data_IF_128491319233
#
_entry.id   IF_128491319233
#
_cell.length_a   1.000
_cell.length_b   1.000
_cell.length_c   1.000
_cell.angle_alpha   90.00
_cell.angle_beta   90.00
_cell.angle_gamma   90.00
#
_symmetry.space_group_name_H-M   'P 1'
#
loop_
_entity.id
_entity.type
_entity.pdbx_description
1 polymer ?
#
# COMPACT_ATOMS: atom_id res chain seq x y z
N UNK A 1 24.80 -26.83 -54.65
CA UNK A 1 25.14 -26.88 -53.40
C UNK A 1 25.40 -25.35 -53.14
N UNK A 2 24.14 -24.64 -52.59
CA UNK A 2 24.05 -23.01 -53.07
C UNK A 2 24.14 -22.99 -51.24
N UNK A 3 25.19 -22.40 -50.50
CA UNK A 3 25.33 -22.04 -49.39
C UNK A 3 24.48 -20.55 -49.21
N UNK A 4 23.34 -20.01 -48.80
CA UNK A 4 23.05 -18.99 -48.48
C UNK A 4 23.60 -18.07 -47.04
N UNK A 5 24.60 -17.11 -47.41
CA UNK A 5 25.15 -16.69 -45.85
C UNK A 5 24.25 -15.49 -45.43
N UNK A 6 23.04 -16.31 -44.85
CA UNK A 6 22.68 -15.30 -43.57
C UNK A 6 23.31 -14.17 -42.61
N UNK A 7 23.00 -12.91 -43.02
CA UNK A 7 23.55 -11.90 -42.97
C UNK A 7 22.62 -11.61 -41.27
N UNK A 8 23.56 -11.87 -40.44
CA UNK A 8 22.64 -11.61 -38.72
C UNK A 8 23.13 -10.37 -38.50
N UNK A 9 21.52 -9.54 -38.59
CA UNK A 9 21.89 -8.19 -38.03
C UNK A 9 21.90 -8.12 -36.67
N UNK A 10 23.43 -7.33 -36.13
CA UNK A 10 23.21 -6.90 -34.59
C UNK A 10 22.39 -6.19 -34.54
N UNK A 11 21.21 -5.63 -34.35
CA UNK A 11 20.41 -5.43 -33.31
C UNK A 11 20.77 -5.35 -31.85
N UNK A 12 21.95 -5.40 -31.39
CA UNK A 12 21.86 -4.70 -30.14
C UNK A 12 22.88 -3.58 -30.28
N UNK A 13 22.50 -2.27 -30.91
CA UNK A 13 23.55 -0.91 -30.40
C UNK A 13 23.44 -0.48 -29.46
N UNK A 14 24.24 0.36 -28.92
CA UNK A 14 24.32 1.18 -27.65
C UNK A 14 22.95 2.58 -27.47
N UNK A 15 23.18 2.87 -29.21
CA UNK A 15 21.70 3.96 -29.41
C UNK A 15 20.47 3.38 -28.85
N UNK A 16 20.05 2.01 -29.51
CA UNK A 16 18.79 1.37 -29.29
C UNK A 16 18.86 1.19 -27.73
N UNK A 17 19.75 0.72 -26.71
CA UNK A 17 19.63 0.66 -25.50
C UNK A 17 19.41 2.07 -24.76
N UNK A 18 20.03 3.15 -25.62
CA UNK A 18 19.89 4.40 -24.69
C UNK A 18 18.50 5.00 -24.91
N UNK A 19 17.78 4.05 -26.62
CA UNK A 19 16.28 5.46 -26.39
C UNK A 19 15.42 3.96 -25.48
N UNK A 20 15.40 2.60 -25.77
CA UNK A 20 15.12 2.11 -24.22
C UNK A 20 14.74 2.46 -23.08
N UNK A 21 16.11 2.78 -22.48
CA UNK A 21 16.04 3.94 -21.36
C UNK A 21 15.53 5.12 -21.10
N UNK A 22 15.38 5.92 -21.96
CA UNK A 22 15.00 7.08 -22.41
C UNK A 22 13.21 6.95 -22.28
N UNK A 23 12.70 5.55 -22.93
CA UNK A 23 11.60 5.46 -22.49
C UNK A 23 10.83 4.44 -21.50
N UNK A 24 11.78 3.81 -20.48
CA UNK A 24 11.80 3.30 -19.70
C UNK A 24 11.54 4.18 -18.51
N UNK A 25 12.29 5.26 -18.95
CA UNK A 25 12.44 6.17 -17.60
C UNK A 25 10.87 7.54 -17.70
N UNK A 26 10.82 7.47 -18.66
CA UNK A 26 9.43 8.19 -18.89
C UNK A 26 7.99 7.52 -18.17
N UNK A 27 8.18 6.54 -18.33
CA UNK A 27 7.38 5.58 -18.27
C UNK A 27 7.12 5.22 -16.48
N UNK A 28 8.39 5.00 -15.93
CA UNK A 28 8.83 4.66 -14.50
C UNK A 28 8.47 6.09 -13.33
N UNK A 29 8.27 7.35 -14.25
CA UNK A 29 8.15 8.47 -13.73
C UNK A 29 6.52 8.62 -13.83
N UNK A 30 5.70 7.99 -14.45
CA UNK A 30 4.23 8.34 -14.49
C UNK A 30 3.68 7.30 -13.49
N UNK A 31 4.21 6.26 -13.65
CA UNK A 31 3.98 5.05 -12.81
C UNK A 31 4.07 4.91 -11.31
N UNK A 32 5.19 5.56 -10.85
CA UNK A 32 5.72 5.98 -9.60
C UNK A 32 4.24 6.71 -9.13
N UNK A 33 4.05 7.64 -9.07
CA UNK A 33 3.04 8.53 -8.61
C UNK A 33 1.51 8.53 -8.27
N UNK A 34 1.41 7.44 -9.08
CA UNK A 34 0.20 6.36 -9.36
C UNK A 34 -0.09 4.78 -8.08
N UNK A 35 1.68 4.59 -8.30
CA UNK A 35 1.78 3.40 -6.98
C UNK A 35 1.94 4.08 -5.60
N UNK A 36 2.35 5.29 -5.84
CA UNK A 36 2.59 5.90 -4.07
C UNK A 36 1.20 6.20 -3.53
N UNK A 37 0.41 7.10 -4.09
CA UNK A 37 -1.11 7.12 -3.97
C UNK A 37 -2.36 5.64 -3.42
N UNK A 38 -1.60 4.92 -4.57
CA UNK A 38 -2.58 3.35 -4.37
C UNK A 38 -2.47 3.18 -2.53
N UNK A 39 -1.00 3.31 -2.51
CA UNK A 39 -0.52 3.04 -1.27
C UNK A 39 -0.77 3.73 0.10
N UNK A 40 -1.11 4.80 -0.50
CA UNK A 40 -1.29 5.69 1.03
C UNK A 40 -2.99 4.97 0.92
N UNK A 41 -3.82 5.62 -0.17
CA UNK A 41 -5.38 4.98 -0.44
C UNK A 41 -5.32 3.46 0.62
N UNK A 42 -4.21 2.40 0.11
CA UNK A 42 -4.80 1.23 0.79
C UNK A 42 -4.25 1.16 2.45
N UNK A 43 -3.55 1.94 2.81
CA UNK A 43 -2.98 2.35 4.19
C UNK A 43 -4.42 3.24 5.26
N UNK A 44 -4.69 4.03 4.53
CA UNK A 44 -6.03 4.84 5.20
C UNK A 44 -7.23 3.90 5.20
N UNK A 45 -7.85 3.04 4.10
CA UNK A 45 -8.43 1.99 4.44
C UNK A 45 -8.05 1.04 5.28
N UNK A 46 -7.07 0.53 5.49
CA UNK A 46 -6.67 -0.26 6.65
C UNK A 46 -6.99 0.31 7.75
N UNK A 47 -6.68 1.60 8.12
CA UNK A 47 -6.17 2.36 9.28
C UNK A 47 -8.37 2.48 9.57
N UNK A 48 -8.87 2.32 8.66
CA UNK A 48 -10.81 2.84 9.03
C UNK A 48 -11.00 1.45 9.33
N UNK A 49 -10.46 0.40 8.84
CA UNK A 49 -11.19 -0.97 9.19
C UNK A 49 -10.52 -1.47 10.57
N UNK A 50 -9.52 -0.84 11.16
CA UNK A 50 -9.14 -1.22 12.27
C UNK A 50 -9.96 -0.17 13.28
N UNK A 51 -10.11 1.23 12.97
CA UNK A 51 -10.80 1.93 13.56
C UNK A 51 -12.40 1.14 13.63
N UNK A 52 -12.79 0.88 12.62
CA UNK A 52 -14.30 0.19 12.86
C UNK A 52 -14.51 -1.40 13.46
N UNK A 53 -13.04 -2.12 13.64
CA UNK A 53 -13.21 -3.32 14.90
C UNK A 53 -13.24 -2.52 16.04
N UNK A 54 -11.82 -1.62 16.22
CA UNK A 54 -12.34 -1.10 17.86
C UNK A 54 -13.49 -0.57 18.05
N UNK A 55 -13.84 0.14 17.14
CA UNK A 55 -15.89 0.40 17.74
C UNK A 55 -16.46 -0.85 18.24
N UNK A 56 -16.48 -1.42 17.05
CA UNK A 56 -17.01 -3.02 17.30
C UNK A 56 -16.58 -3.09 19.36
N UNK A 57 -15.46 -3.41 19.01
CA UNK A 57 -15.23 -4.15 20.29
C UNK A 57 -15.60 -3.50 21.43
N UNK A 58 -15.60 -2.18 21.50
CA UNK A 58 -16.48 -1.16 22.12
C UNK A 58 -17.81 -1.06 22.69
N UNK A 59 -18.42 -1.41 20.97
CA UNK A 59 -20.22 -1.09 21.47
C UNK A 59 -20.30 -2.73 22.37
N UNK A 60 -19.83 -3.74 21.66
CA UNK A 60 -19.81 -5.16 22.36
C UNK A 60 -19.23 -5.05 23.75
N UNK A 61 -18.19 -4.48 24.33
CA UNK A 61 -18.04 -4.36 26.02
C UNK A 61 -19.16 -3.87 26.78
N UNK A 62 -19.56 -2.62 26.16
CA UNK A 62 -20.65 -1.78 26.54
C UNK A 62 -21.94 -2.30 26.97
N UNK A 63 -22.27 -2.98 25.82
CA UNK A 63 -23.77 -3.94 25.76
C UNK A 63 -23.47 -5.16 27.28
N UNK A 64 -21.62 -5.74 27.22
CA UNK A 64 -22.17 -6.62 27.93
C UNK A 64 -21.79 -6.13 29.62
N UNK A 65 -21.61 -4.72 29.82
CA UNK A 65 -20.95 -4.61 30.86
C UNK A 65 -22.13 -3.73 31.60
N UNK A 66 -22.86 -2.92 30.42
CA UNK A 66 -23.85 -1.68 30.47
C UNK A 66 -23.17 -0.38 31.48
N UNK A 67 -21.65 -0.26 30.55
CA UNK A 67 -20.67 0.78 31.35
C UNK A 67 -20.00 1.27 30.27
N UNK A 68 -19.94 2.48 29.83
CA UNK A 68 -19.02 3.10 28.82
C UNK A 68 -17.43 2.64 29.23
N UNK A 69 -16.68 2.37 28.30
CA UNK A 69 -15.21 1.50 28.20
C UNK A 69 -14.21 3.04 28.78
N UNK A 70 -13.59 2.58 29.43
CA UNK A 70 -12.45 3.89 30.03
C UNK A 70 -11.38 3.28 28.88
N UNK A 71 -10.34 4.33 28.84
CA UNK A 71 -8.95 4.36 28.10
C UNK A 71 -8.21 3.23 28.60
N UNK A 72 -7.97 3.21 29.94
CA UNK A 72 -7.58 1.83 30.32
C UNK A 72 -8.14 0.68 30.29
N UNK A 73 -8.83 0.30 30.05
CA UNK A 73 -9.66 -0.67 29.41
C UNK A 73 -9.70 -1.24 28.37
N UNK A 74 -9.83 0.22 27.00
CA UNK A 74 -9.60 0.03 25.96
C UNK A 74 -7.74 -0.41 25.67
N UNK A 75 -6.82 -0.22 25.74
CA UNK A 75 -5.68 -0.22 26.39
C UNK A 75 -5.45 -1.87 26.49
N UNK A 76 -6.29 -2.21 27.51
CA UNK A 76 -6.17 -3.94 27.55
C UNK A 76 -6.86 -4.68 26.25
N UNK A 77 -8.47 -4.37 25.82
CA UNK A 77 -8.99 -4.64 24.98
C UNK A 77 -8.87 -5.11 23.57
N UNK A 78 -7.60 -4.07 23.38
CA UNK A 78 -6.69 -3.77 21.95
C UNK A 78 -5.76 -4.38 21.51
N UNK A 79 -4.82 -4.37 20.93
CA UNK A 79 -3.41 -4.51 20.29
C UNK A 79 -3.39 -2.71 20.62
N UNK A 80 -1.43 -2.54 21.03
CA UNK A 80 -0.66 -1.24 21.34
C UNK A 80 -1.08 -0.41 19.53
N UNK A 81 -0.91 -0.92 18.59
CA UNK A 81 -0.93 -0.77 17.09
C UNK A 81 -2.45 -0.33 17.05
N UNK A 82 -3.55 -1.48 17.39
CA UNK A 82 -4.91 -0.51 17.25
C UNK A 82 -5.60 0.51 18.01
N UNK A 83 -4.82 0.92 19.25
CA UNK A 83 -4.73 1.68 19.57
C UNK A 83 -4.31 2.85 19.49
N UNK A 84 -3.16 2.93 18.77
CA UNK A 84 -2.24 4.25 18.61
C UNK A 84 -3.12 4.52 17.36
N UNK A 85 -3.41 3.76 16.12
CA UNK A 85 -4.32 4.12 14.97
C UNK A 85 -5.52 4.75 15.38
N UNK A 86 -6.66 3.99 16.49
CA UNK A 86 -8.05 4.60 16.83
C UNK A 86 -7.69 6.41 17.60
N UNK A 87 -6.26 6.74 18.22
CA UNK A 87 -6.05 7.62 19.03
C UNK A 87 -5.60 8.69 18.21
N UNK A 88 -4.76 8.14 16.75
CA UNK A 88 -4.24 9.03 15.51
C UNK A 88 -5.55 9.47 14.54
N UNK A 89 -6.78 8.21 14.76
CA UNK A 89 -8.01 8.82 13.75
C UNK A 89 -8.99 9.99 14.83
N UNK A 90 -9.26 9.70 16.03
CA UNK A 90 -9.97 10.68 16.81
C UNK A 90 -9.50 11.87 17.14
N UNK A 91 -7.88 12.26 16.82
CA UNK A 91 -7.38 14.00 16.84
C UNK A 91 -7.56 14.33 15.23
#
# INVERSE_FOLDING_TARGET
MIKLKKRSKKAFTLIEMMIVLLIISVLVLLFIPNLSKQKDTVSEQGDEAIVKTVETQIEVYEINHNQKITDSKLKELVTPEQYKVYKKYKN
#
